data_IF_032785819714
#
_entry.id   IF_032785819714
#
_cell.length_a   1.000
_cell.length_b   1.000
_cell.length_c   1.000
_cell.angle_alpha   90.00
_cell.angle_beta   90.00
_cell.angle_gamma   90.00
#
_symmetry.space_group_name_H-M   'P 1'
#
loop_
_entity.id
_entity.type
_entity.pdbx_description
1 polymer ?
#
# COMPACT_ATOMS: atom_id res chain seq x y z
N UNK A 1 -25.18 61.46 -14.85
CA UNK A 1 -25.81 59.92 -14.55
C UNK A 1 -25.49 58.98 -15.22
N UNK A 2 -25.32 57.73 -14.79
CA UNK A 2 -24.80 56.05 -15.29
C UNK A 2 -24.71 55.57 -13.91
N UNK A 3 -25.71 54.47 -13.76
CA UNK A 3 -25.31 54.17 -12.48
C UNK A 3 -25.45 52.61 -12.87
N UNK A 4 -24.61 52.35 -11.73
CA UNK A 4 -23.72 50.92 -11.72
C UNK A 4 -24.78 50.18 -10.40
N UNK A 5 -24.90 49.57 -11.31
CA UNK A 5 -25.70 48.22 -10.72
C UNK A 5 -25.00 47.23 -10.24
N UNK A 6 -24.94 47.13 -8.74
CA UNK A 6 -24.34 45.80 -7.79
C UNK A 6 -25.77 44.90 -7.70
N UNK A 7 -25.34 43.67 -8.33
CA UNK A 7 -25.99 42.41 -8.03
C UNK A 7 -25.88 41.68 -6.46
N UNK A 8 -26.53 41.27 -6.18
CA UNK A 8 -26.69 40.91 -4.18
C UNK A 8 -26.09 39.44 -5.16
N UNK A 9 -24.59 39.49 -4.33
CA UNK A 9 -24.15 37.77 -4.16
C UNK A 9 -24.89 36.74 -3.45
N UNK A 10 -25.50 35.67 -4.03
CA UNK A 10 -26.18 34.85 -3.20
C UNK A 10 -25.60 33.74 -2.78
N UNK A 11 -24.74 33.93 -1.35
CA UNK A 11 -24.20 33.10 -0.48
C UNK A 11 -24.74 31.65 0.17
N UNK A 12 -24.45 30.69 -0.99
CA UNK A 12 -25.25 29.22 -0.70
C UNK A 12 -24.20 28.73 0.81
N UNK A 13 -24.50 28.68 1.54
CA UNK A 13 -24.33 28.34 3.09
C UNK A 13 -24.53 26.58 2.92
N UNK A 14 -23.04 25.74 2.72
CA UNK A 14 -23.29 24.34 2.67
C UNK A 14 -23.03 24.24 4.61
N UNK A 15 -24.09 23.32 4.79
CA UNK A 15 -24.03 23.23 6.10
C UNK A 15 -23.58 22.00 6.29
N UNK A 16 -22.13 22.20 6.37
CA UNK A 16 -21.67 20.73 7.20
C UNK A 16 -22.45 20.54 8.63
N UNK A 17 -22.76 19.62 8.16
CA UNK A 17 -23.11 18.65 9.63
C UNK A 17 -21.68 18.13 10.35
N UNK A 18 -20.74 18.41 10.93
CA UNK A 18 -19.55 18.11 11.57
C UNK A 18 -20.09 17.42 12.75
N UNK A 19 -20.36 15.72 13.25
CA UNK A 19 -20.38 14.56 14.33
C UNK A 19 -19.32 15.17 14.87
N UNK A 20 -19.43 15.95 15.57
CA UNK A 20 -17.79 15.96 16.61
C UNK A 20 -18.10 14.98 17.33
N UNK A 21 -17.46 13.27 17.08
CA UNK A 21 -17.48 12.12 17.86
C UNK A 21 -16.51 11.29 16.93
N UNK A 22 -15.67 11.20 17.43
CA UNK A 22 -14.49 10.19 17.18
C UNK A 22 -14.47 9.73 15.46
N UNK A 23 -13.73 10.23 14.78
CA UNK A 23 -12.45 9.14 13.77
C UNK A 23 -12.93 9.19 12.39
N UNK A 24 -14.08 9.21 11.97
CA UNK A 24 -14.99 9.42 10.72
C UNK A 24 -15.18 10.31 10.36
N UNK A 25 -14.81 10.68 8.52
CA UNK A 25 -15.46 12.15 8.55
C UNK A 25 -16.87 10.82 7.56
N UNK A 26 -17.56 11.84 7.46
CA UNK A 26 -18.80 11.17 6.80
C UNK A 26 -19.26 12.48 5.82
N UNK A 27 -19.45 12.59 4.69
CA UNK A 27 -19.84 13.56 3.93
C UNK A 27 -20.96 13.51 2.76
N UNK A 28 -22.12 14.55 2.77
CA UNK A 28 -23.13 13.90 2.29
C UNK A 28 -23.40 15.63 1.08
N UNK A 29 -23.64 15.66 -0.15
CA UNK A 29 -23.53 16.87 -0.79
C UNK A 29 -24.28 16.18 -2.11
N UNK A 30 -24.53 17.32 -2.99
CA UNK A 30 -25.52 17.20 -4.59
C UNK A 30 -24.27 16.27 -5.45
N UNK A 31 -22.91 16.08 -5.21
CA UNK A 31 -21.82 15.40 -5.79
C UNK A 31 -21.44 13.91 -5.08
N UNK A 32 -22.38 13.65 -4.14
CA UNK A 32 -22.38 12.59 -3.62
C UNK A 32 -22.31 12.21 -2.46
N UNK A 33 -22.00 10.74 -1.93
CA UNK A 33 -21.62 10.34 -0.54
C UNK A 33 -20.32 10.04 0.06
N UNK A 34 -19.47 10.17 0.73
CA UNK A 34 -18.18 9.86 1.28
C UNK A 34 -17.85 9.11 2.56
N UNK A 35 -17.12 8.84 2.89
CA UNK A 35 -16.70 7.91 3.89
C UNK A 35 -15.30 7.51 4.02
N UNK A 36 -14.75 8.32 5.48
CA UNK A 36 -13.38 8.05 5.54
C UNK A 36 -13.10 7.94 6.75
N UNK A 37 -12.23 7.13 7.17
CA UNK A 37 -12.02 6.55 8.48
C UNK A 37 -10.43 7.81 8.49
N UNK A 38 -9.57 7.56 9.15
CA UNK A 38 -8.33 8.44 9.91
C UNK A 38 -7.25 7.54 9.39
N UNK A 39 -7.26 6.18 8.93
CA UNK A 39 -6.39 5.25 8.77
C UNK A 39 -6.32 5.07 7.52
N UNK A 40 -7.59 6.31 6.53
CA UNK A 40 -7.16 6.39 4.95
C UNK A 40 -8.17 5.63 3.81
N UNK A 41 -8.81 4.82 4.84
CA UNK A 41 -9.96 3.79 4.49
C UNK A 41 -11.01 4.46 4.38
N UNK A 42 -11.84 3.99 3.33
CA UNK A 42 -12.65 5.38 2.62
C UNK A 42 -13.75 4.38 1.93
N UNK A 43 -15.15 5.04 1.49
CA UNK A 43 -15.97 4.73 -0.05
C UNK A 43 -16.61 6.02 0.14
N UNK A 44 -16.69 6.68 -1.37
CA UNK A 44 -16.89 7.26 -2.26
C UNK A 44 -18.02 6.48 -3.52
N UNK A 45 -19.27 7.67 -3.49
CA UNK A 45 -19.86 7.33 -4.52
C UNK A 45 -20.84 8.48 -4.52
N UNK A 46 -20.08 8.63 -5.86
CA UNK A 46 -20.08 10.15 -6.38
C UNK A 46 -20.88 10.20 -8.05
N UNK A 47 -20.98 11.12 -8.60
CA UNK A 47 -21.75 11.57 -9.94
C UNK A 47 -20.52 11.04 -11.12
N UNK A 48 -18.98 11.13 -10.78
CA UNK A 48 -18.01 10.33 -11.41
C UNK A 48 -17.64 8.38 -11.34
N UNK A 49 -18.68 8.04 -10.14
CA UNK A 49 -18.21 6.77 -9.89
C UNK A 49 -18.37 5.98 -8.79
N UNK A 50 -17.98 5.19 -8.67
CA UNK A 50 -17.64 4.41 -7.24
C UNK A 50 -16.20 4.61 -6.54
N UNK A 51 -15.79 4.68 -5.16
CA UNK A 51 -14.22 4.30 -5.17
C UNK A 51 -14.44 4.02 -3.78
N UNK A 52 -13.49 2.83 -3.47
CA UNK A 52 -13.51 2.21 -1.90
C UNK A 52 -11.83 1.97 -1.97
N UNK A 53 -11.41 2.72 -0.97
CA UNK A 53 -10.00 2.50 -0.42
C UNK A 53 -9.59 1.76 0.89
N UNK A 54 -8.50 1.43 0.56
CA UNK A 54 -7.73 1.17 2.47
C UNK A 54 -6.54 1.46 2.46
N UNK A 55 -5.83 1.04 3.81
CA UNK A 55 -4.18 1.25 3.77
C UNK A 55 -3.45 0.80 2.35
N UNK A 56 -3.65 -0.07 1.92
CA UNK A 56 -2.73 -1.02 0.75
C UNK A 56 -3.33 -0.79 -0.64
N UNK A 57 -4.02 0.43 -0.79
CA UNK A 57 -4.98 0.57 -2.08
C UNK A 57 -6.48 0.84 -2.34
N UNK A 58 -7.03 0.98 -3.64
CA UNK A 58 -7.89 1.71 -3.52
C UNK A 58 -8.84 0.71 -4.96
N UNK A 59 -9.95 0.48 -5.14
CA UNK A 59 -10.79 0.21 -6.18
C UNK A 59 -11.57 1.60 -6.91
N UNK A 60 -11.61 2.26 -8.10
CA UNK A 60 -12.34 3.00 -8.50
C UNK A 60 -13.31 2.94 -9.94
N UNK A 61 -14.27 3.04 -9.75
CA UNK A 61 -14.85 2.27 -10.94
C UNK A 61 -15.85 4.12 -11.47
N UNK A 62 -15.61 3.83 -13.01
CA UNK A 62 -16.25 4.93 -13.43
C UNK A 62 -16.87 5.10 -14.88
N UNK A 63 -17.18 5.74 -15.57
CA UNK A 63 -17.65 5.47 -16.97
C UNK A 63 -16.92 4.73 -17.88
N UNK A 64 -15.29 5.39 -17.68
CA UNK A 64 -14.40 4.41 -18.78
C UNK A 64 -13.90 3.46 -18.10
N UNK A 65 -14.20 2.29 -17.34
CA UNK A 65 -13.74 1.27 -16.78
C UNK A 65 -13.92 1.51 -15.38
N UNK A 66 -13.00 0.35 -14.65
CA UNK A 66 -12.63 0.08 -13.72
C UNK A 66 -10.87 0.18 -13.17
N UNK A 67 -10.33 1.16 -12.58
CA UNK A 67 -9.21 0.89 -12.28
C UNK A 67 -8.40 0.51 -10.76
N UNK A 68 -7.72 -0.10 -11.00
CA UNK A 68 -6.90 -0.87 -9.88
C UNK A 68 -5.38 -0.36 -8.80
N UNK A 69 -5.56 0.34 -8.04
CA UNK A 69 -4.46 1.07 -7.58
C UNK A 69 -4.64 0.25 -6.43
N UNK A 70 -3.15 -0.84 -6.37
CA UNK A 70 -2.68 -1.43 -5.45
C UNK A 70 -1.49 -1.00 -5.21
N UNK A 71 -0.87 -0.75 -4.30
CA UNK A 71 0.44 -0.19 -3.91
C UNK A 71 2.05 -1.11 -4.84
N UNK A 72 2.22 -0.54 -6.04
CA UNK A 72 3.02 -0.75 -6.87
C UNK A 72 3.79 -2.05 -6.51
N UNK A 73 3.72 -2.92 -7.61
CA UNK A 73 4.66 -4.22 -7.05
C UNK A 73 6.44 -3.72 -7.44
N UNK A 74 7.34 -3.83 -6.57
CA UNK A 74 8.35 -3.92 -7.13
C UNK A 74 8.92 -5.34 -7.09
N UNK A 75 10.22 -5.60 -8.25
CA UNK A 75 10.24 -6.03 -9.10
C UNK A 75 11.80 -6.32 -8.68
N UNK A 76 12.71 -6.67 -8.15
CA UNK A 76 14.00 -6.77 -7.60
C UNK A 76 14.75 -8.34 -8.39
N UNK A 77 15.62 -7.67 -9.28
CA UNK A 77 16.13 -8.83 -9.72
C UNK A 77 17.92 -8.89 -9.28
N UNK A 78 18.43 -9.64 -9.86
CA UNK A 78 20.08 -9.42 -8.61
C UNK A 78 20.52 -11.11 -8.93
N UNK A 79 21.97 -10.93 -9.12
CA UNK A 79 23.06 -11.94 -8.74
C UNK A 79 24.13 -11.38 -7.94
N UNK A 80 24.46 -12.30 -7.52
CA UNK A 80 25.82 -11.71 -7.18
C UNK A 80 25.68 -10.97 -6.37
N UNK A 81 25.07 -9.76 -6.54
CA UNK A 81 25.41 -8.27 -5.72
C UNK A 81 24.40 -8.45 -4.43
N UNK A 82 24.31 -7.09 -3.89
CA UNK A 82 23.61 -6.72 -2.52
C UNK A 82 22.75 -5.31 -3.50
N UNK A 83 21.44 -5.67 -3.10
CA UNK A 83 20.25 -4.64 -3.62
C UNK A 83 19.40 -4.26 -2.04
N UNK A 84 19.33 -3.07 -2.25
CA UNK A 84 18.70 -2.44 -0.99
C UNK A 84 17.49 -1.43 -2.08
N UNK A 85 16.21 -1.57 -1.24
CA UNK A 85 14.84 -1.03 -1.90
C UNK A 85 14.49 -0.79 -0.30
N UNK A 86 13.33 0.24 -0.66
CA UNK A 86 12.11 0.67 0.49
C UNK A 86 10.79 -0.42 0.20
N UNK A 87 10.43 -0.61 1.09
CA UNK A 87 9.35 -1.23 0.77
C UNK A 87 7.88 -0.51 0.66
N UNK A 88 7.78 0.48 1.66
CA UNK A 88 6.53 1.72 1.53
C UNK A 88 5.46 0.88 1.53
N UNK A 89 4.79 -0.34 2.57
CA UNK A 89 3.92 -1.15 2.21
C UNK A 89 3.40 -2.02 0.81
N UNK A 90 4.29 -1.74 -0.04
CA UNK A 90 4.39 -2.73 -1.37
C UNK A 90 4.85 -3.81 -1.24
N UNK A 91 3.77 -4.38 -2.20
CA UNK A 91 4.88 -6.15 -2.81
C UNK A 91 5.72 -5.81 -3.52
N UNK A 92 6.48 -7.05 -3.15
CA UNK A 92 8.21 -7.13 -3.75
C UNK A 92 8.31 -8.74 -4.12
N UNK A 93 8.86 -8.80 -5.41
CA UNK A 93 9.18 -9.96 -6.26
C UNK A 93 10.56 -9.79 -5.90
N UNK A 94 11.01 -10.85 -5.83
CA UNK A 94 12.91 -11.05 -6.11
C UNK A 94 12.69 -12.38 -6.25
N UNK A 95 13.47 -12.14 -7.50
CA UNK A 95 13.99 -13.28 -8.24
C UNK A 95 15.59 -12.79 -8.33
N UNK A 96 16.35 -13.83 -7.31
CA UNK A 96 17.71 -13.38 -7.06
C UNK A 96 18.44 -14.99 -7.18
N UNK A 97 20.10 -14.77 -7.23
CA UNK A 97 21.03 -15.77 -7.31
C UNK A 97 21.73 -15.52 -6.63
N UNK A 98 22.35 -16.10 -6.00
CA UNK A 98 23.77 -15.98 -4.06
C UNK A 98 23.57 -14.25 -4.46
N UNK A 99 22.74 -13.94 -3.98
CA UNK A 99 22.74 -12.74 -4.39
C UNK A 99 21.83 -11.85 -2.34
N UNK A 100 22.24 -10.68 -2.16
CA UNK A 100 22.05 -9.84 -0.77
C UNK A 100 21.19 -9.03 -1.07
N UNK A 101 19.87 -9.01 -0.53
CA UNK A 101 18.78 -8.08 -0.92
C UNK A 101 18.17 -7.84 0.62
N UNK A 102 18.55 -6.31 0.99
CA UNK A 102 17.59 -5.24 2.19
C UNK A 102 16.84 -4.90 1.72
N UNK A 103 15.45 -5.15 2.72
CA UNK A 103 14.06 -4.23 2.08
C UNK A 103 13.79 -3.83 3.32
N UNK A 104 13.72 -2.33 3.62
CA UNK A 104 13.44 -1.33 4.63
C UNK A 104 12.10 -1.27 4.82
N UNK A 105 11.63 -0.63 5.87
CA UNK A 105 10.20 -0.02 6.53
C UNK A 105 9.02 -1.27 6.03
N UNK A 106 7.98 -1.49 6.32
CA UNK A 106 6.88 -2.39 6.37
C UNK A 106 7.03 -2.73 4.80
N UNK A 107 6.79 -3.97 4.60
CA UNK A 107 5.91 -4.72 3.38
C UNK A 107 5.15 -5.14 3.28
N UNK A 108 3.88 -5.43 2.18
CA UNK A 108 2.80 -6.50 2.23
C UNK A 108 3.38 -7.76 2.16
N UNK A 109 3.00 -8.45 0.81
CA UNK A 109 3.86 -9.63 0.70
C UNK A 109 4.57 -9.31 0.07
N UNK A 110 5.77 -10.37 0.69
CA UNK A 110 7.21 -10.83 -0.38
C UNK A 110 7.14 -12.28 -0.69
N UNK A 111 7.52 -11.93 -2.43
CA UNK A 111 7.85 -13.29 -2.91
C UNK A 111 9.32 -13.75 -3.33
N UNK A 112 9.88 -14.26 -2.94
CA UNK A 112 11.53 -14.73 -2.99
C UNK A 112 11.66 -15.97 -4.02
N UNK A 113 12.36 -16.17 -5.15
CA UNK A 113 12.62 -17.27 -5.83
C UNK A 113 14.50 -17.03 -6.31
N UNK A 114 14.60 -18.12 -6.60
CA UNK A 114 16.13 -18.68 -7.22
C UNK A 114 17.01 -19.71 -6.07
N UNK A 115 17.89 -19.24 -5.54
CA UNK A 115 18.76 -19.69 -4.81
C UNK A 115 19.71 -19.02 -3.99
N UNK A 116 20.40 -19.96 -3.02
CA UNK A 116 21.36 -18.79 -2.14
C UNK A 116 21.70 -17.98 -1.65
N UNK A 117 19.86 -17.22 -1.45
CA UNK A 117 19.82 -15.88 -1.65
C UNK A 117 19.73 -15.12 -0.13
N UNK A 118 20.29 -14.01 0.14
CA UNK A 118 20.09 -13.86 1.85
C UNK A 118 19.09 -12.43 1.80
N UNK A 119 17.70 -12.37 2.33
CA UNK A 119 17.04 -11.38 1.93
C UNK A 119 17.12 -11.22 3.56
N UNK A 120 16.93 -9.75 3.76
CA UNK A 120 16.96 -8.92 5.02
C UNK A 120 15.60 -8.03 4.72
N UNK A 121 14.56 -8.50 5.60
CA UNK A 121 13.34 -7.58 5.47
C UNK A 121 13.95 -7.15 7.17
N UNK A 122 13.08 -6.27 7.26
CA UNK A 122 12.33 -4.85 8.23
C UNK A 122 11.14 -5.62 8.62
N UNK A 123 9.91 -5.41 7.96
CA UNK A 123 8.81 -6.52 8.29
C UNK A 123 8.26 -6.29 6.87
N UNK A 124 7.11 -7.74 7.17
CA UNK A 124 6.20 -8.18 5.92
C UNK A 124 4.82 -8.67 6.44
N UNK A 125 3.96 -8.66 5.68
CA UNK A 125 2.64 -9.19 6.40
C UNK A 125 2.85 -11.10 6.12
N UNK A 126 3.29 -11.33 4.86
CA UNK A 126 3.80 -12.51 4.67
C UNK A 126 4.94 -12.88 3.73
N UNK A 127 5.71 -13.88 3.35
CA UNK A 127 6.45 -14.15 2.60
C UNK A 127 6.79 -15.58 2.31
N UNK A 128 6.80 -15.76 0.63
CA UNK A 128 6.68 -16.78 -0.19
C UNK A 128 8.14 -17.49 -0.29
N UNK A 129 8.16 -18.49 -0.62
CA UNK A 129 9.71 -18.91 -0.56
C UNK A 129 9.44 -19.92 -1.59
N UNK A 130 10.19 -19.76 -2.82
CA UNK A 130 9.91 -20.71 -4.02
C UNK A 130 11.58 -20.42 -4.42
N UNK A 131 12.46 -21.69 -3.75
CA UNK A 131 13.55 -21.89 -4.18
C UNK A 131 14.57 -23.04 -3.44
N UNK A 132 16.06 -22.57 -3.54
CA UNK A 132 16.63 -23.44 -2.64
C UNK A 132 17.64 -22.65 -1.73
N UNK A 133 17.90 -22.62 -0.47
CA UNK A 133 18.73 -22.12 0.41
C UNK A 133 18.93 -20.68 0.10
N UNK A 134 17.47 -20.23 0.95
CA UNK A 134 17.31 -19.10 0.83
C UNK A 134 17.04 -18.64 1.90
N UNK A 135 18.01 -18.03 2.78
CA UNK A 135 18.12 -17.66 4.31
C UNK A 135 17.35 -15.93 4.04
N UNK A 136 16.32 -16.16 4.72
CA UNK A 136 15.88 -14.68 5.40
C UNK A 136 15.96 -13.79 6.94
N UNK A 137 16.05 -12.97 7.09
CA UNK A 137 16.28 -12.45 8.11
C UNK A 137 15.41 -11.19 8.38
N UNK A 138 14.37 -11.56 9.34
CA UNK A 138 12.94 -9.94 10.12
C UNK A 138 13.94 -9.64 11.43
N UNK A 139 13.76 -8.14 11.04
CA UNK A 139 14.20 -7.57 12.50
C UNK A 139 12.72 -7.03 13.22
N UNK A 140 11.63 -7.56 12.62
CA UNK A 140 10.51 -6.94 12.94
C UNK A 140 9.21 -8.01 13.52
N UNK A 141 8.16 -7.51 13.63
CA UNK A 141 7.50 -8.91 13.99
C UNK A 141 7.90 -10.59 12.79
N UNK A 142 7.18 -11.99 13.07
CA UNK A 142 7.59 -12.76 12.35
C UNK A 142 6.27 -12.70 11.62
N UNK A 143 6.58 -13.38 9.48
CA UNK A 143 6.06 -12.97 8.89
C UNK A 143 5.20 -14.14 8.77
N UNK A 144 3.87 -14.58 8.02
CA UNK A 144 3.41 -15.31 7.66
C UNK A 144 3.83 -16.16 6.28
N UNK A 145 4.51 -17.19 6.58
CA UNK A 145 5.73 -18.03 5.63
C UNK A 145 4.84 -19.27 5.24
N UNK A 146 5.11 -19.03 3.78
CA UNK A 146 4.95 -20.05 2.87
C UNK A 146 5.63 -20.93 2.39
N UNK A 147 6.68 -21.82 2.47
CA UNK A 147 7.86 -22.29 1.64
C UNK A 147 7.12 -23.29 0.94
N UNK A 148 7.42 -23.35 -0.28
CA UNK A 148 7.37 -24.12 -1.19
C UNK A 148 8.35 -25.00 -2.33
N UNK A 149 9.92 -24.56 -1.18
CA UNK A 149 11.24 -25.22 -1.98
C UNK A 149 12.03 -25.91 -0.59
N UNK A 150 13.67 -25.61 -0.95
CA UNK A 150 14.42 -26.84 0.11
C UNK A 150 15.26 -26.33 0.61
N UNK A 151 15.71 -26.30 1.47
CA UNK A 151 16.62 -25.71 2.65
C UNK A 151 16.63 -24.37 2.63
N UNK A 152 15.36 -23.38 3.01
CA UNK A 152 15.41 -22.45 3.06
C UNK A 152 14.73 -22.44 4.47
N UNK A 153 15.25 -20.86 5.05
CA UNK A 153 15.28 -20.85 6.36
C UNK A 153 14.78 -18.95 6.55
N UNK A 154 14.12 -18.86 7.66
CA UNK A 154 13.65 -17.86 8.52
C UNK A 154 14.28 -17.69 9.84
N UNK A 155 15.03 -16.84 10.02
CA UNK A 155 15.33 -16.19 11.60
C UNK A 155 15.04 -14.84 11.48
N UNK A 156 15.50 -14.46 13.16
CA UNK A 156 15.34 -13.38 13.18
C UNK A 156 16.38 -12.62 13.61
N UNK A 157 16.53 -11.40 13.37
CA UNK A 157 17.78 -10.41 13.07
C UNK A 157 18.19 -9.78 11.51
N UNK A 158 18.92 -9.63 11.05
CA UNK A 158 19.40 -8.77 9.86
C UNK A 158 19.61 -7.84 9.92
N UNK A 159 19.79 -6.86 9.16
CA UNK A 159 20.48 -5.93 8.25
C UNK A 159 19.13 -4.54 8.18
N UNK A 160 18.24 -4.76 7.93
CA UNK A 160 17.11 -4.20 7.25
C UNK A 160 16.25 -3.23 8.66
N UNK A 161 16.30 -1.71 8.37
CA UNK A 161 16.05 -1.44 9.53
C UNK A 161 14.18 -0.61 8.62
N UNK A 162 13.40 -0.70 9.58
CA UNK A 162 12.29 -0.54 10.03
C UNK A 162 11.32 0.91 10.28
#
# INVERSE_FOLDING_TARGET
>A
MRMRMRGPAVAAAAALIALAGAGCGLSIDEGGVSYEREDGTGVGVGEDGVTATNEDGGVSLAEDGVDVEFGDTVNITSTGETTVDDCAGRMVNVVSSDATVVLHGSCGAVNVSGSGNRIHLAAADAVTLAGSDITVYHSGEEPRVVDIGKGNEITQGGDAAG
#
